data_IF_160189715903
#
_entry.id   IF_160189715903
#
_cell.length_a   1.000
_cell.length_b   1.000
_cell.length_c   1.000
_cell.angle_alpha   90.00
_cell.angle_beta   90.00
_cell.angle_gamma   90.00
#
_symmetry.space_group_name_H-M   'P 1'
#
loop_
_entity.id
_entity.type
_entity.pdbx_description
1 polymer ?
#
# COMPACT_ATOMS: atom_id res chain seq x y z
N UNK A 1 -17.17 14.03 -1.43
CA UNK A 1 -16.36 12.67 -0.95
C UNK A 1 -16.25 11.85 -2.14
N UNK A 2 -14.93 11.47 -2.27
CA UNK A 2 -14.39 10.72 -3.42
C UNK A 2 -13.44 9.46 -2.80
N UNK A 3 -14.18 7.95 -3.09
CA UNK A 3 -13.42 7.43 -2.55
C UNK A 3 -11.64 6.55 -2.99
N UNK A 4 -11.22 6.86 -2.46
CA UNK A 4 -9.42 6.59 -2.50
C UNK A 4 -8.84 5.44 -2.10
N UNK A 5 -8.25 4.82 -2.33
CA UNK A 5 -7.37 3.53 -2.23
C UNK A 5 -5.65 4.15 -2.28
N UNK A 6 -5.13 3.74 -0.86
CA UNK A 6 -3.52 4.25 -1.50
C UNK A 6 -3.02 2.70 -1.53
N UNK A 7 -1.73 2.12 -2.16
CA UNK A 7 -1.18 0.81 -2.18
C UNK A 7 0.29 1.78 -1.55
N UNK A 8 0.88 1.22 -0.46
CA UNK A 8 2.20 1.82 -0.05
C UNK A 8 2.67 0.74 0.51
N UNK A 9 4.39 0.75 0.76
CA UNK A 9 5.35 -0.44 1.14
C UNK A 9 5.20 0.22 2.63
N UNK A 10 5.77 -0.75 3.63
CA UNK A 10 5.45 -0.41 4.79
C UNK A 10 7.00 -0.12 5.25
N UNK A 11 8.06 0.45 4.37
CA UNK A 11 9.44 1.00 5.06
C UNK A 11 9.56 2.02 3.97
N UNK A 12 8.57 2.77 3.36
CA UNK A 12 8.71 3.89 2.00
C UNK A 12 9.25 4.89 3.16
N UNK A 13 10.35 5.65 2.58
CA UNK A 13 11.19 6.67 3.15
C UNK A 13 10.25 8.07 3.48
N UNK A 14 9.43 8.30 2.41
CA UNK A 14 8.80 9.15 2.45
C UNK A 14 6.83 8.79 3.16
N UNK A 15 6.77 7.97 3.99
CA UNK A 15 5.79 7.48 4.54
C UNK A 15 5.79 6.12 4.80
N UNK A 16 6.27 5.56 5.85
CA UNK A 16 5.89 4.27 6.19
C UNK A 16 5.18 4.10 7.20
N UNK A 17 4.95 2.97 7.58
CA UNK A 17 3.89 2.22 8.64
C UNK A 17 3.84 3.25 10.18
N UNK A 18 4.54 3.84 10.59
CA UNK A 18 4.70 4.76 11.44
C UNK A 18 4.45 6.17 11.42
N UNK A 19 4.42 6.71 10.39
CA UNK A 19 4.63 8.04 9.77
C UNK A 19 2.98 7.99 9.59
N UNK A 20 2.32 7.38 8.44
CA UNK A 20 1.28 7.73 8.39
C UNK A 20 -0.04 7.63 8.66
N UNK A 21 -0.45 7.03 10.08
CA UNK A 21 -1.42 6.59 10.88
C UNK A 21 -1.34 8.32 11.27
N UNK A 22 0.16 9.03 11.44
CA UNK A 22 -0.02 10.18 12.41
C UNK A 22 -0.58 11.38 11.43
N UNK A 23 -1.13 11.30 9.81
CA UNK A 23 -1.55 12.42 9.18
C UNK A 23 -2.84 11.67 9.17
N UNK A 24 -3.70 13.49 9.32
CA UNK A 24 -4.88 13.83 9.19
C UNK A 24 -5.51 13.33 8.14
N UNK A 25 -6.10 11.84 7.64
CA UNK A 25 -5.93 11.28 6.50
C UNK A 25 -7.90 11.57 6.47
N UNK A 26 -8.70 11.50 5.74
CA UNK A 26 -10.03 11.62 5.40
C UNK A 26 -10.13 9.98 5.77
N UNK A 27 -11.71 9.95 6.29
CA UNK A 27 -12.14 8.55 6.98
C UNK A 27 -12.30 7.51 5.57
N UNK A 28 -12.53 8.40 4.29
CA UNK A 28 -12.52 7.87 3.70
C UNK A 28 -11.64 7.34 2.65
N UNK A 29 -10.18 7.69 3.15
CA UNK A 29 -9.08 6.80 2.38
C UNK A 29 -9.00 5.59 3.05
N UNK A 30 -8.65 4.90 2.06
CA UNK A 30 -7.97 3.01 2.34
C UNK A 30 -6.45 3.23 2.11
N UNK A 31 -6.08 2.53 3.21
CA UNK A 31 -4.10 2.64 2.93
C UNK A 31 -4.22 0.72 2.77
N UNK A 32 -3.77 0.19 1.83
CA UNK A 32 -2.94 -0.84 1.61
C UNK A 32 -1.84 -1.11 2.03
N UNK A 33 -1.10 -2.11 2.48
CA UNK A 33 0.07 -1.94 3.51
C UNK A 33 0.95 -3.30 2.38
N UNK A 34 1.97 -3.22 1.82
CA UNK A 34 2.93 -4.12 1.27
C UNK A 34 4.26 -4.49 1.92
N UNK A 35 3.96 -5.55 2.32
CA UNK A 35 4.88 -5.78 4.07
C UNK A 35 6.32 -6.14 3.67
N UNK A 36 7.44 -4.48 4.10
CA UNK A 36 8.88 -4.94 4.28
C UNK A 36 9.27 -3.68 2.68
N UNK A 37 7.47 -3.33 1.69
CA UNK A 37 8.04 -2.77 0.81
C UNK A 37 8.76 -2.01 0.97
N UNK A 38 9.19 -1.21 -0.14
CA UNK A 38 9.90 0.43 -0.25
C UNK A 38 8.93 1.12 -1.06
N UNK A 39 9.50 2.40 -1.52
CA UNK A 39 9.04 3.17 -2.18
C UNK A 39 8.30 3.00 -4.10
N UNK A 40 9.19 1.94 -3.95
CA UNK A 40 9.08 1.31 -5.45
C UNK A 40 8.26 -0.24 -5.60
N UNK A 41 7.55 -0.17 -4.14
CA UNK A 41 7.21 -1.72 -3.79
C UNK A 41 7.59 -2.77 -3.60
N UNK A 42 9.02 -2.61 -3.71
CA UNK A 42 10.00 -3.74 -3.54
C UNK A 42 10.07 -3.95 -2.25
N UNK A 43 10.01 -5.84 -1.89
CA UNK A 43 9.79 -5.97 -0.61
C UNK A 43 11.35 -6.02 -0.21
N UNK A 44 11.62 -5.88 0.77
CA UNK A 44 13.33 -6.68 1.55
C UNK A 44 13.79 -8.44 1.40
N UNK A 45 14.62 -8.89 0.49
CA UNK A 45 14.47 -10.01 0.43
C UNK A 45 13.90 -11.62 1.63
N UNK A 46 14.34 -10.49 2.42
CA UNK A 46 13.91 -11.65 4.11
C UNK A 46 12.98 -11.46 4.45
N UNK A 47 12.12 -10.83 3.33
CA UNK A 47 10.23 -10.86 4.36
C UNK A 47 9.37 -12.16 2.91
N UNK A 48 10.59 -12.57 2.27
CA UNK A 48 9.62 -14.11 1.85
C UNK A 48 8.81 -13.72 0.52
N UNK A 49 8.70 -12.31 0.21
CA UNK A 49 7.71 -11.75 -1.18
C UNK A 49 8.72 -11.13 -1.86
N UNK A 50 8.82 -11.51 -2.99
CA UNK A 50 9.18 -10.89 -4.30
C UNK A 50 8.47 -9.69 -4.91
N UNK A 51 9.13 -8.80 -5.45
CA UNK A 51 8.46 -7.78 -6.21
C UNK A 51 7.25 -7.75 -7.18
N UNK A 52 7.44 -9.04 -8.35
CA UNK A 52 6.15 -9.39 -8.40
C UNK A 52 4.94 -10.20 -8.00
N UNK A 53 5.01 -10.14 -6.59
CA UNK A 53 3.91 -10.66 -6.15
C UNK A 53 3.34 -9.46 -5.53
N UNK A 54 3.98 -8.58 -5.02
CA UNK A 54 3.51 -7.48 -4.44
C UNK A 54 3.30 -6.54 -5.59
N UNK A 55 3.37 -6.70 -6.70
CA UNK A 55 2.46 -6.04 -7.46
C UNK A 55 1.34 -6.50 -8.19
N UNK A 56 1.29 -7.74 -8.13
CA UNK A 56 0.10 -9.09 -8.28
C UNK A 56 -0.82 -8.30 -7.04
N UNK A 57 -0.42 -8.13 -6.04
CA UNK A 57 -1.55 -8.08 -4.74
C UNK A 57 -1.84 -6.53 -5.01
N UNK A 58 -1.45 -5.76 -5.33
CA UNK A 58 -1.29 -4.31 -5.83
C UNK A 58 -2.64 -4.17 -7.08
N UNK A 59 -2.25 -4.97 -8.14
CA UNK A 59 -3.14 -4.75 -8.89
C UNK A 59 -4.58 -5.57 -8.87
N UNK A 60 -4.53 -6.30 -8.16
CA UNK A 60 -5.89 -7.24 -7.41
C UNK A 60 -6.35 -6.23 -6.30
N UNK A 61 -5.96 -5.75 -5.24
CA UNK A 61 -6.67 -4.51 -4.86
C UNK A 61 -7.29 -3.33 -5.33
N UNK A 62 -6.59 -3.29 -6.38
CA UNK A 62 -7.15 -1.52 -7.53
C UNK A 62 -8.02 -2.40 -7.83
N UNK A 63 -8.25 -3.35 -8.84
CA UNK A 63 -9.35 -3.68 -9.70
C UNK A 63 -10.43 -4.25 -8.67
N UNK A 64 -10.23 -4.73 -7.37
CA UNK A 64 -11.61 -4.88 -6.82
C UNK A 64 -12.32 -3.54 -5.85
N UNK A 65 -11.41 -2.43 -5.93
CA UNK A 65 -11.94 -0.98 -5.22
C UNK A 65 -12.18 -0.59 -6.28
N UNK A 66 -11.68 -0.42 -7.36
CA UNK A 66 -12.78 -0.08 -9.23
C UNK A 66 -14.44 -0.70 -9.12
N UNK A 67 -14.10 -1.80 -8.18
CA UNK A 67 -15.12 -2.93 -8.95
C UNK A 67 -16.40 -2.46 -7.84
N UNK A 68 -16.10 -1.71 -6.73
CA UNK A 68 -17.07 -1.85 -5.52
C UNK A 68 -17.41 -0.33 -5.05
N UNK A 69 -16.68 0.60 -6.21
CA UNK A 69 -17.33 1.97 -6.92
C UNK A 69 -18.61 1.71 -7.62
#
# INVERSE_FOLDING_TARGET
>A
KTPTLIVQGERDALGNRAAVPGYELSQSIEVMWLVAGDHDLKPLKASGFSHEQHLEAAAVQVAGFLRAC
#
